data_IF_460482799313
#
_entry.id   IF_460482799313
#
_cell.length_a   1.000
_cell.length_b   1.000
_cell.length_c   1.000
_cell.angle_alpha   90.00
_cell.angle_beta   90.00
_cell.angle_gamma   90.00
#
_symmetry.space_group_name_H-M   'P 1'
#
loop_
_entity.id
_entity.type
_entity.pdbx_description
1 polymer ?
#
# COMPACT_ATOMS: atom_id res chain seq x y z
N UNK A 1 43.52 20.81 22.94
CA UNK A 1 42.09 20.92 22.11
C UNK A 1 42.18 19.29 21.39
N UNK A 2 40.87 18.80 22.29
CA UNK A 2 40.45 16.87 22.23
C UNK A 2 39.63 17.45 20.82
N UNK A 3 40.33 16.47 19.24
CA UNK A 3 38.82 16.30 18.50
C UNK A 3 37.80 15.76 18.93
N UNK A 4 36.79 16.16 18.78
CA UNK A 4 35.50 15.13 19.05
C UNK A 4 35.19 14.61 17.78
N UNK A 5 35.68 13.15 18.15
CA UNK A 5 35.20 12.73 16.87
C UNK A 5 33.83 12.22 17.05
N UNK A 6 33.25 12.91 15.52
CA UNK A 6 31.23 12.89 15.55
C UNK A 6 31.09 11.38 15.18
N UNK A 7 31.23 9.94 15.97
CA UNK A 7 30.67 8.96 15.49
C UNK A 7 29.23 9.37 14.83
N UNK A 8 29.65 9.42 13.52
CA UNK A 8 28.01 9.34 12.72
C UNK A 8 28.58 7.49 12.65
N UNK A 9 27.50 7.30 13.29
CA UNK A 9 27.15 5.74 12.79
C UNK A 9 26.60 6.03 11.83
N UNK A 10 27.38 5.04 10.93
CA UNK A 10 26.78 4.96 8.89
C UNK A 10 25.50 4.23 9.37
N UNK A 11 24.34 4.25 9.34
CA UNK A 11 22.85 3.56 9.61
C UNK A 11 23.01 2.88 8.60
N UNK A 12 23.20 1.76 8.74
CA UNK A 12 23.37 0.16 7.68
C UNK A 12 22.29 0.31 6.79
N UNK A 13 22.35 0.41 5.19
CA UNK A 13 21.96 0.75 4.53
C UNK A 13 20.70 -0.67 4.23
N UNK A 14 19.60 -0.57 4.29
CA UNK A 14 18.83 -1.81 3.85
C UNK A 14 18.81 -1.47 2.20
N UNK A 15 19.02 -2.72 1.75
CA UNK A 15 18.84 -3.13 0.02
C UNK A 15 17.84 -3.32 -0.07
N UNK A 16 17.18 -4.49 1.03
CA UNK A 16 15.69 -5.17 0.22
C UNK A 16 14.85 -4.31 1.05
N UNK A 17 14.18 -3.66 0.12
CA UNK A 17 13.27 -2.34 0.35
C UNK A 17 11.81 -2.75 0.10
N UNK A 18 10.81 -2.73 0.46
CA UNK A 18 9.50 -3.30 1.08
C UNK A 18 8.52 -2.52 0.49
N UNK A 19 7.61 -2.59 -0.82
CA UNK A 19 6.61 -1.34 -0.92
C UNK A 19 5.27 -1.87 -0.06
N UNK A 20 5.28 -3.04 -0.03
CA UNK A 20 4.36 -3.47 1.21
C UNK A 20 4.91 -3.85 2.66
N UNK A 21 4.41 -3.29 3.58
CA UNK A 21 5.59 -3.01 4.72
C UNK A 21 5.25 -4.60 5.51
N UNK A 22 6.06 -4.79 6.07
CA UNK A 22 6.47 -6.26 6.75
C UNK A 22 5.42 -6.76 8.47
N UNK A 23 4.85 -5.29 8.95
CA UNK A 23 4.62 -5.19 10.08
C UNK A 23 2.72 -5.20 9.64
N UNK A 24 2.45 -4.76 8.11
CA UNK A 24 1.26 -5.41 7.49
C UNK A 24 0.83 -6.58 7.23
N UNK A 25 2.10 -7.24 6.45
CA UNK A 25 1.31 -8.94 5.85
C UNK A 25 1.61 -9.46 6.93
N UNK A 26 2.56 -8.95 8.65
CA UNK A 26 2.27 -10.43 9.69
C UNK A 26 1.22 -10.43 10.01
N UNK A 27 -0.10 -10.21 10.52
CA UNK A 27 -1.05 -10.27 10.60
C UNK A 27 -2.00 -11.45 9.71
N UNK A 28 -1.40 -11.54 8.73
CA UNK A 28 -1.95 -12.50 7.74
C UNK A 28 -0.76 -13.79 7.26
N UNK A 29 0.10 -14.17 8.35
CA UNK A 29 1.47 -15.04 7.90
C UNK A 29 1.03 -15.55 9.48
N UNK A 30 1.43 -17.31 9.30
CA UNK A 30 2.33 -17.78 10.12
C UNK A 30 3.38 -17.42 11.21
N UNK A 31 3.18 -17.07 12.24
CA UNK A 31 4.21 -16.97 12.99
C UNK A 31 5.04 -17.86 13.66
N UNK A 32 6.12 -18.42 13.64
CA UNK A 32 6.87 -19.27 13.56
C UNK A 32 7.89 -18.30 14.58
N UNK A 33 8.13 -19.17 16.14
CA UNK A 33 8.74 -18.63 17.25
C UNK A 33 9.71 -19.33 17.64
N UNK A 34 10.70 -19.18 17.60
CA UNK A 34 12.26 -20.00 18.04
C UNK A 34 12.39 -19.68 19.44
N UNK A 35 12.96 -18.70 19.70
CA UNK A 35 12.85 -18.04 20.61
C UNK A 35 12.96 -16.25 20.65
N UNK A 36 13.01 -15.87 21.99
CA UNK A 36 12.22 -14.35 22.43
C UNK A 36 13.06 -13.78 21.00
N UNK A 37 14.21 -14.09 20.11
CA UNK A 37 15.02 -12.58 19.44
C UNK A 37 14.65 -13.74 17.80
N UNK A 38 14.09 -14.70 17.45
CA UNK A 38 13.88 -15.26 16.38
C UNK A 38 12.61 -15.68 15.64
N UNK A 39 11.79 -14.27 15.58
CA UNK A 39 10.87 -14.58 14.83
C UNK A 39 11.01 -14.52 13.23
N UNK A 40 9.91 -15.67 12.70
CA UNK A 40 10.02 -15.85 11.21
C UNK A 40 8.20 -15.66 11.26
N UNK A 41 7.84 -14.53 10.18
CA UNK A 41 6.88 -14.97 9.37
C UNK A 41 6.82 -15.29 8.09
N UNK A 42 5.70 -16.47 8.09
CA UNK A 42 5.58 -17.14 6.77
C UNK A 42 4.20 -17.21 5.93
N UNK A 43 3.95 -16.49 5.08
CA UNK A 43 2.77 -16.29 4.25
C UNK A 43 2.88 -17.19 3.12
N UNK A 44 1.49 -17.60 2.89
CA UNK A 44 1.40 -18.20 1.37
C UNK A 44 1.21 -16.97 0.17
N UNK A 45 1.35 -17.09 -1.04
CA UNK A 45 0.69 -16.02 -2.16
C UNK A 45 0.15 -16.65 -3.10
N UNK A 46 -1.07 -16.52 -3.85
CA UNK A 46 -1.26 -16.52 -5.40
C UNK A 46 -0.31 -15.89 -6.71
N UNK A 47 0.39 -16.10 -7.28
CA UNK A 47 0.99 -14.95 -8.44
C UNK A 47 0.36 -15.20 -9.58
N UNK A 48 -0.15 -14.55 -10.57
CA UNK A 48 -0.53 -14.25 -11.13
C UNK A 48 -0.15 -14.41 -12.65
N UNK A 49 1.36 -14.23 -12.93
CA UNK A 49 2.23 -14.48 -14.20
C UNK A 49 2.11 -15.78 -14.01
N UNK A 50 2.72 -16.99 -13.27
CA UNK A 50 2.92 -18.00 -13.49
C UNK A 50 1.91 -18.96 -13.08
N UNK A 51 0.42 -18.24 -12.77
CA UNK A 51 -0.50 -19.32 -11.96
C UNK A 51 0.03 -20.01 -11.05
N UNK A 52 0.93 -19.66 -9.85
CA UNK A 52 0.83 -20.47 -9.15
C UNK A 52 0.60 -20.15 -7.66
N UNK A 53 0.76 -21.04 -6.50
CA UNK A 53 0.71 -21.03 -5.13
C UNK A 53 2.05 -21.31 -4.34
N UNK A 54 2.26 -20.78 -3.42
CA UNK A 54 3.37 -20.90 -2.75
C UNK A 54 2.84 -20.67 -1.23
N UNK A 55 3.27 -21.23 -0.41
CA UNK A 55 3.09 -21.51 0.39
C UNK A 55 4.52 -21.10 1.89
N UNK A 56 4.39 -20.87 2.94
CA UNK A 56 5.40 -20.40 3.79
C UNK A 56 6.73 -19.79 3.36
N UNK A 57 6.30 -18.68 2.35
CA UNK A 57 7.58 -17.97 2.19
C UNK A 57 7.59 -16.63 3.58
N UNK A 58 8.55 -16.60 3.76
CA UNK A 58 9.48 -15.14 4.47
C UNK A 58 8.71 -14.19 4.15
N UNK A 59 7.55 -13.35 5.01
CA UNK A 59 7.56 -12.13 4.50
C UNK A 59 8.63 -11.37 4.07
N UNK A 60 9.97 -11.63 4.82
CA UNK A 60 11.04 -10.29 3.76
C UNK A 60 11.35 -10.65 2.59
N UNK A 61 11.12 -11.46 1.99
CA UNK A 61 11.60 -11.82 0.09
C UNK A 61 9.70 -11.74 -0.08
N UNK A 62 9.18 -10.93 -0.23
CA UNK A 62 7.85 -10.77 -0.70
C UNK A 62 7.77 -9.14 -0.52
N UNK A 63 6.92 -8.57 -1.80
CA UNK A 63 6.60 -7.25 -1.69
C UNK A 63 7.91 -6.41 -1.44
N UNK A 64 8.58 -6.62 -1.93
CA UNK A 64 9.98 -6.26 -1.72
C UNK A 64 10.65 -6.29 -3.60
N UNK A 65 12.24 -5.12 -3.31
CA UNK A 65 12.56 -5.03 -4.14
C UNK A 65 14.17 -4.44 -3.94
N UNK A 66 15.46 -4.61 -4.53
CA UNK A 66 16.53 -4.26 -3.93
C UNK A 66 16.48 -3.04 -4.23
N UNK A 67 16.88 -1.91 -3.58
CA UNK A 67 16.85 -0.68 -3.91
C UNK A 67 15.81 -0.03 -4.36
N UNK A 68 14.25 -0.10 -4.26
CA UNK A 68 13.48 0.20 -4.24
C UNK A 68 13.08 1.47 -4.41
N UNK A 69 13.26 2.03 -3.25
CA UNK A 69 13.31 3.74 -3.27
C UNK A 69 14.48 4.30 -3.30
N UNK A 70 15.64 3.70 -2.77
CA UNK A 70 17.51 4.57 -2.99
C UNK A 70 18.26 4.07 -2.82
N UNK A 71 19.61 4.05 -3.08
CA UNK A 71 20.64 3.30 -2.84
C UNK A 71 21.38 3.67 -1.09
N UNK A 72 21.34 4.46 -1.28
CA UNK A 72 21.75 5.65 0.40
C UNK A 72 20.85 5.37 1.58
N UNK A 73 19.67 5.17 1.36
CA UNK A 73 19.03 4.43 2.64
C UNK A 73 17.99 6.15 3.16
N UNK A 74 18.38 7.38 2.80
CA UNK A 74 17.44 8.26 2.65
C UNK A 74 15.84 8.18 3.21
N UNK A 75 15.29 7.39 2.21
CA UNK A 75 13.80 7.09 1.74
C UNK A 75 13.45 5.99 2.91
N UNK A 76 14.38 5.05 2.60
CA UNK A 76 13.86 3.87 3.37
C UNK A 76 14.23 4.30 5.13
N UNK A 77 14.99 5.10 5.67
CA UNK A 77 15.18 5.31 6.89
C UNK A 77 13.65 5.88 7.24
N UNK A 78 13.65 7.06 6.31
CA UNK A 78 12.35 8.26 6.75
C UNK A 78 10.89 6.96 6.80
N UNK A 79 11.02 6.42 6.38
CA UNK A 79 9.53 5.21 5.90
C UNK A 79 9.66 4.39 7.52
N UNK A 80 10.56 3.69 8.01
CA UNK A 80 10.84 3.04 8.92
C UNK A 80 10.59 3.52 10.18
N UNK A 81 10.85 4.79 10.64
CA UNK A 81 10.46 6.03 11.37
C UNK A 81 8.90 5.79 11.45
N UNK A 82 8.37 6.34 10.66
CA UNK A 82 6.75 6.42 10.02
C UNK A 82 6.29 5.06 10.24
N UNK A 83 6.39 3.63 9.72
CA UNK A 83 5.87 2.77 10.13
C UNK A 83 6.20 2.40 11.66
N UNK A 84 7.10 2.90 12.30
CA UNK A 84 6.96 2.93 13.90
C UNK A 84 5.78 3.59 14.26
N UNK A 85 5.04 4.15 13.85
CA UNK A 85 4.13 4.98 14.78
C UNK A 85 3.11 4.35 13.89
N UNK A 86 2.80 3.74 12.43
CA UNK A 86 1.73 2.96 11.98
C UNK A 86 1.08 1.91 12.33
N UNK A 87 2.31 1.10 12.66
CA UNK A 87 2.28 -0.10 13.13
C UNK A 87 1.66 -0.38 14.40
N UNK A 88 1.74 0.69 15.67
CA UNK A 88 1.21 0.59 16.82
C UNK A 88 -0.21 1.63 16.71
N UNK A 89 -0.12 2.38 15.80
CA UNK A 89 -1.70 2.34 15.87
C UNK A 89 -2.51 1.14 15.12
N UNK A 90 -2.25 0.95 13.85
CA UNK A 90 -3.05 -0.27 13.33
C UNK A 90 -3.19 -1.58 14.20
N UNK A 91 -2.10 -1.60 15.08
CA UNK A 91 -1.94 -2.90 16.07
C UNK A 91 -3.53 -2.80 17.00
N UNK A 92 -3.47 -1.31 17.40
CA UNK A 92 -4.44 -1.02 18.32
C UNK A 92 -5.82 -1.65 17.35
N UNK A 93 -6.54 -0.91 16.76
CA UNK A 93 -7.64 -1.61 15.55
C UNK A 93 -7.51 -2.76 15.47
N UNK A 94 -6.29 -3.63 15.52
CA UNK A 94 -6.53 -4.80 15.35
C UNK A 94 -6.64 -5.67 16.80
N UNK A 95 -6.28 -5.03 17.79
CA UNK A 95 -6.53 -5.32 19.28
C UNK A 95 -7.73 -5.29 19.97
N UNK A 96 -8.41 -4.04 19.18
CA UNK A 96 -9.77 -3.35 19.71
C UNK A 96 -9.50 -2.94 20.95
N UNK A 97 -7.98 -2.05 21.09
CA UNK A 97 -7.83 -1.02 21.69
C UNK A 97 -8.43 0.67 21.38
N UNK A 98 -8.80 1.13 22.43
CA UNK A 98 -9.31 2.42 22.28
C UNK A 98 -8.30 3.31 21.30
N UNK A 99 -8.18 4.22 20.51
CA UNK A 99 -7.70 4.74 19.37
C UNK A 99 -7.84 6.20 19.67
N UNK A 100 -6.64 7.05 19.67
CA UNK A 100 -6.46 8.68 20.19
C UNK A 100 -6.57 9.21 18.37
N UNK A 101 -7.33 10.64 18.11
CA UNK A 101 -7.06 11.43 17.05
C UNK A 101 -5.79 11.08 16.52
N UNK A 102 -4.76 11.10 16.95
CA UNK A 102 -3.52 11.06 16.59
C UNK A 102 -3.01 9.80 16.17
N UNK A 103 -3.84 8.91 16.41
CA UNK A 103 -3.84 7.97 16.32
C UNK A 103 -4.84 7.29 14.64
N UNK A 104 -5.29 7.90 14.66
CA UNK A 104 -6.58 7.69 13.79
C UNK A 104 -5.95 8.47 12.77
N UNK A 105 -5.72 9.70 12.91
CA UNK A 105 -4.56 10.24 11.67
C UNK A 105 -3.21 9.60 10.86
N UNK A 106 -2.39 8.82 11.97
CA UNK A 106 -1.74 8.20 11.62
C UNK A 106 -1.95 6.84 10.23
N UNK A 107 -3.02 6.74 10.88
CA UNK A 107 -4.40 5.09 9.82
C UNK A 107 -4.37 6.35 8.95
N UNK A 108 -4.93 7.47 8.20
CA UNK A 108 -4.97 8.23 7.39
C UNK A 108 -3.52 8.71 6.38
N UNK A 109 -2.47 8.61 7.08
CA UNK A 109 -1.07 8.88 6.62
C UNK A 109 -1.13 7.60 6.42
N UNK A 110 -0.91 6.37 6.58
CA UNK A 110 -0.26 5.24 6.20
C UNK A 110 -1.39 4.95 4.81
N UNK A 111 -2.59 4.92 4.70
CA UNK A 111 -3.52 4.45 3.83
C UNK A 111 -2.99 5.50 2.46
N UNK A 112 -2.87 6.79 2.98
CA UNK A 112 -2.13 7.50 1.73
C UNK A 112 -0.87 7.30 1.10
N UNK A 113 0.24 7.12 1.80
CA UNK A 113 1.34 6.09 1.98
C UNK A 113 1.71 5.36 1.13
N UNK A 114 0.74 4.42 1.47
CA UNK A 114 0.46 2.86 1.36
C UNK A 114 -0.50 2.65 -0.38
N UNK A 115 -1.01 3.69 -0.78
CA UNK A 115 -1.21 3.49 -1.80
C UNK A 115 -0.46 4.22 -2.91
N UNK A 116 0.33 5.35 -2.59
CA UNK A 116 1.28 5.93 -3.15
C UNK A 116 2.65 4.82 -3.55
N UNK A 117 2.70 4.39 -2.89
CA UNK A 117 4.38 3.37 -2.59
C UNK A 117 4.22 2.31 -3.23
N UNK A 118 3.28 1.24 -3.59
CA UNK A 118 3.24 -0.07 -4.17
C UNK A 118 3.71 0.09 -5.82
N UNK A 119 4.05 -0.60 -6.02
CA UNK A 119 5.11 -0.99 -7.69
C UNK A 119 3.82 -0.88 -8.37
N UNK A 120 2.69 -0.84 -8.42
CA UNK A 120 1.95 -0.83 -8.92
C UNK A 120 0.98 0.63 -9.49
N UNK A 121 1.29 1.51 -8.43
CA UNK A 121 1.00 2.77 -8.40
C UNK A 121 2.41 3.66 -9.22
N UNK A 122 3.43 3.29 -8.67
CA UNK A 122 4.81 3.71 -9.65
C UNK A 122 4.56 3.86 -11.31
N UNK A 123 4.47 2.22 -11.91
CA UNK A 123 4.38 1.50 -12.84
C UNK A 123 3.48 2.95 -13.52
N UNK A 124 2.19 2.64 -12.98
CA UNK A 124 0.75 3.30 -13.59
C UNK A 124 1.29 4.51 -13.67
N UNK A 125 2.15 5.60 -12.58
CA UNK A 125 2.21 6.89 -12.87
C UNK A 125 3.19 7.05 -13.96
N UNK A 126 4.19 6.44 -14.43
CA UNK A 126 4.97 6.12 -15.62
C UNK A 126 4.40 6.14 -16.42
N UNK A 127 3.72 4.76 -17.07
CA UNK A 127 2.79 5.08 -18.19
C UNK A 127 2.01 6.06 -18.14
N UNK A 128 1.15 6.76 -17.37
CA UNK A 128 0.42 7.46 -17.48
C UNK A 128 1.04 8.93 -18.46
N UNK A 129 2.12 9.09 -17.49
CA UNK A 129 3.17 10.52 -18.07
C UNK A 129 3.80 10.35 -19.28
N UNK A 130 4.51 8.52 -19.78
CA UNK A 130 4.59 8.64 -20.91
C UNK A 130 3.67 8.66 -21.87
N UNK A 131 2.30 8.30 -21.82
CA UNK A 131 1.26 8.34 -23.01
C UNK A 131 0.97 9.70 -22.66
N UNK A 132 0.90 10.86 -22.00
CA UNK A 132 0.16 12.04 -22.07
C UNK A 132 1.47 12.91 -22.77
N UNK A 133 2.71 12.64 -22.60
CA UNK A 133 3.44 13.21 -23.20
C UNK A 133 3.77 12.84 -24.87
N UNK A 134 3.84 11.71 -24.86
CA UNK A 134 4.29 11.19 -26.14
C UNK A 134 2.97 11.64 -27.43
N UNK A 135 1.85 11.56 -26.74
CA UNK A 135 0.32 12.02 -27.81
C UNK A 135 0.29 13.36 -27.87
N UNK A 136 1.69 14.77 -26.33
CA UNK A 136 1.21 16.12 -26.94
C UNK A 136 2.25 16.14 -27.50
N UNK A 137 3.22 15.20 -28.01
CA UNK A 137 4.68 15.74 -28.94
C UNK A 137 3.62 15.20 -30.58
N UNK A 138 3.08 13.80 -30.64
CA UNK A 138 2.27 13.56 -31.64
C UNK A 138 1.58 14.69 -32.31
N UNK A 139 0.67 15.61 -31.37
CA UNK A 139 -0.13 16.56 -32.02
C UNK A 139 0.45 17.71 -32.14
N UNK A 140 1.66 18.25 -31.80
CA UNK A 140 2.80 18.43 -32.46
C UNK A 140 3.22 18.30 -33.83
N UNK A 141 3.46 17.54 -34.25
CA UNK A 141 4.16 16.53 -35.32
C UNK A 141 4.03 15.36 -36.06
N UNK A 142 3.37 15.47 -36.47
CA UNK A 142 2.29 14.29 -37.35
C UNK A 142 3.83 12.94 -37.48
N UNK A 143 4.97 13.45 -38.20
CA UNK A 143 5.80 12.93 -39.01
C UNK A 143 7.10 12.22 -37.60
N UNK A 144 6.79 12.40 -36.85
CA UNK A 144 7.18 11.52 -35.64
C UNK A 144 7.24 10.02 -36.10
N UNK A 145 7.98 9.04 -35.87
CA UNK A 145 8.14 8.10 -35.40
C UNK A 145 7.79 7.95 -34.28
N UNK A 146 6.35 7.12 -34.18
CA UNK A 146 6.01 6.86 -32.44
C UNK A 146 6.98 6.08 -31.98
N UNK A 147 6.97 5.31 -32.30
CA UNK A 147 7.53 3.61 -31.10
C UNK A 147 8.95 4.40 -30.65
N UNK A 148 9.74 5.33 -31.44
CA UNK A 148 10.94 6.07 -30.89
C UNK A 148 10.39 7.15 -30.16
N UNK A 149 9.93 8.13 -30.12
CA UNK A 149 9.26 8.94 -29.69
C UNK A 149 8.63 8.48 -27.93
N UNK A 150 7.94 7.42 -28.20
CA UNK A 150 7.39 6.87 -27.28
C UNK A 150 8.43 5.89 -26.18
N UNK A 151 9.72 5.53 -26.87
CA UNK A 151 10.83 4.74 -25.82
C UNK A 151 11.11 5.95 -25.56
N UNK A 152 11.64 6.96 -26.07
CA UNK A 152 12.70 8.30 -25.87
C UNK A 152 12.17 9.03 -24.12
N UNK A 153 10.74 8.76 -24.36
CA UNK A 153 9.72 9.25 -23.48
C UNK A 153 10.02 8.91 -22.23
N UNK A 154 9.30 7.59 -22.48
CA UNK A 154 9.49 6.24 -21.31
C UNK A 154 10.81 6.37 -20.73
N UNK A 155 11.92 6.25 -21.33
CA UNK A 155 13.49 6.61 -20.36
C UNK A 155 13.27 7.62 -20.00
N UNK A 156 12.91 8.83 -20.36
CA UNK A 156 12.84 10.28 -19.35
C UNK A 156 12.19 10.13 -17.89
N UNK A 157 10.95 9.35 -18.76
CA UNK A 157 9.77 9.79 -17.28
C UNK A 157 9.97 8.28 -16.10
N UNK A 158 11.15 7.65 -17.05
CA UNK A 158 11.31 6.41 -15.70
C UNK A 158 12.42 6.99 -14.71
N UNK A 159 13.40 8.08 -15.27
CA UNK A 159 14.48 8.80 -14.72
C UNK A 159 13.69 9.54 -13.63
N UNK A 160 12.60 10.36 -13.75
CA UNK A 160 12.22 11.47 -13.11
C UNK A 160 10.83 11.12 -12.53
N UNK A 161 10.07 10.09 -12.30
CA UNK A 161 8.84 9.69 -11.89
C UNK A 161 9.82 8.58 -11.20
N UNK A 162 10.49 8.77 -10.06
CA UNK A 162 10.74 7.98 -9.48
C UNK A 162 9.56 7.53 -7.58
N UNK A 163 10.14 6.68 -6.99
CA UNK A 163 9.43 6.18 -6.06
C UNK A 163 9.40 7.08 -4.64
N UNK A 164 10.70 7.95 -4.88
CA UNK A 164 10.80 9.09 -4.20
C UNK A 164 10.21 10.48 -4.53
N UNK A 165 9.92 10.74 -5.57
CA UNK A 165 8.98 11.40 -6.16
C UNK A 165 7.73 11.32 -5.55
N UNK A 166 6.92 10.07 -5.80
CA UNK A 166 6.12 9.41 -5.66
C UNK A 166 5.24 9.58 -4.10
N UNK A 167 6.48 9.52 -3.18
CA UNK A 167 6.95 9.51 -1.69
C UNK A 167 6.57 10.73 -1.38
N UNK A 168 7.40 12.12 -2.27
CA UNK A 168 7.09 13.53 -1.93
C UNK A 168 5.71 13.95 -2.14
N UNK A 169 4.85 13.58 -3.17
CA UNK A 169 3.59 13.84 -2.98
C UNK A 169 2.37 13.13 -1.88
N UNK A 170 2.82 12.20 -1.26
CA UNK A 170 1.83 11.64 -0.19
C UNK A 170 1.45 12.64 0.71
N UNK A 171 2.71 13.45 1.26
CA UNK A 171 2.04 14.42 2.46
C UNK A 171 1.20 15.47 1.95
N UNK A 172 1.27 15.87 0.37
CA UNK A 172 0.25 16.70 -0.52
C UNK A 172 -1.37 16.02 -0.31
N UNK A 173 -1.48 14.76 -0.14
CA UNK A 173 -3.02 13.84 -0.77
C UNK A 173 -3.31 13.61 0.65
N UNK A 174 -2.89 13.73 2.00
CA UNK A 174 -3.52 13.30 3.06
C UNK A 174 -4.85 13.97 3.58
N UNK A 175 -4.83 15.49 2.98
CA UNK A 175 -5.50 16.16 3.12
C UNK A 175 -7.15 15.28 2.64
N UNK A 176 -7.44 14.85 1.46
CA UNK A 176 -7.88 14.47 0.41
C UNK A 176 -8.81 13.38 1.20
N UNK A 177 -8.45 12.76 2.20
CA UNK A 177 -9.44 11.83 3.34
C UNK A 177 -9.75 12.14 4.40
N UNK A 178 -9.50 13.54 4.91
CA UNK A 178 -9.41 13.98 6.28
C UNK A 178 -10.79 13.80 6.79
N UNK A 179 -11.78 14.14 5.76
CA UNK A 179 -13.36 14.15 6.21
C UNK A 179 -13.89 13.02 6.15
N UNK A 180 -13.41 11.88 5.63
CA UNK A 180 -13.18 10.22 6.04
C UNK A 180 -13.64 9.71 7.44
N UNK A 181 -14.73 9.10 7.56
CA UNK A 181 -14.93 8.51 9.14
C UNK A 181 -14.31 7.24 8.79
N UNK A 182 -13.78 6.72 10.15
CA UNK A 182 -12.69 5.40 10.15
C UNK A 182 -13.27 4.89 10.77
N UNK A 183 -13.72 3.53 10.54
CA UNK A 183 -13.90 2.53 11.39
C UNK A 183 -13.55 0.89 11.03
N UNK A 184 -13.53 0.30 12.23
CA UNK A 184 -12.84 -0.86 12.25
C UNK A 184 -13.90 -1.83 11.74
N UNK A 185 -13.66 -2.65 10.89
CA UNK A 185 -15.11 -4.03 11.01
C UNK A 185 -14.50 -5.31 11.44
N UNK A 186 -15.40 -6.23 11.83
CA UNK A 186 -15.10 -7.34 12.43
C UNK A 186 -15.72 -8.57 11.36
N UNK A 187 -14.93 -9.41 11.01
CA UNK A 187 -15.35 -10.69 10.31
C UNK A 187 -15.86 -11.97 10.94
N UNK A 188 -16.96 -12.10 11.00
CA UNK A 188 -17.69 -13.28 11.90
C UNK A 188 -18.24 -14.29 11.05
N UNK A 189 -17.55 -14.31 9.73
CA UNK A 189 -17.95 -15.44 9.00
C UNK A 189 -16.56 -16.14 9.12
N UNK A 190 -16.42 -18.00 7.92
CA UNK A 190 -15.61 -18.56 8.03
C UNK A 190 -14.69 -18.21 7.12
N UNK A 191 -14.94 -17.16 6.44
CA UNK A 191 -14.27 -17.11 5.17
C UNK A 191 -13.25 -15.43 5.29
N UNK A 192 -11.89 -16.20 5.08
CA UNK A 192 -11.13 -14.74 5.76
C UNK A 192 -11.06 -13.97 4.65
N UNK A 193 -10.91 -12.77 5.16
CA UNK A 193 -10.14 -11.43 4.38
C UNK A 193 -9.18 -11.83 3.64
N UNK A 194 -8.75 -11.44 2.54
CA UNK A 194 -7.10 -11.74 1.56
C UNK A 194 -6.75 -10.28 1.92
N UNK A 195 -5.49 -10.17 1.47
CA UNK A 195 -4.98 -8.93 0.96
C UNK A 195 -4.55 -9.06 -0.23
N UNK A 196 -3.23 -7.77 -0.84
CA UNK A 196 -2.17 -8.07 -1.92
C UNK A 196 -1.14 -7.67 -2.10
N UNK A 197 -0.46 -7.20 -2.80
CA UNK A 197 0.54 -6.10 -3.14
C UNK A 197 0.18 -4.85 -3.39
N UNK A 198 -1.78 -4.70 -3.52
CA UNK A 198 -2.14 -3.45 -3.50
C UNK A 198 -3.08 -3.58 -2.70
N UNK A 199 -2.53 -3.15 -1.32
CA UNK A 199 -3.40 -3.66 -0.09
C UNK A 199 -4.52 -2.43 0.39
N UNK A 200 -4.35 -1.83 0.03
CA UNK A 200 -5.53 -0.22 -0.16
C UNK A 200 -6.34 -0.20 -1.41
N UNK A 201 -7.72 -0.07 -1.28
CA UNK A 201 -8.51 -0.63 -2.20
C UNK A 201 -9.33 1.05 -2.43
N UNK A 202 -9.64 1.56 -2.80
CA UNK A 202 -10.58 2.68 -3.47
C UNK A 202 -11.50 2.37 -4.45
N UNK A 203 -12.57 2.74 -3.57
CA UNK A 203 -14.03 2.75 -5.10
C UNK A 203 -15.22 3.24 -4.50
N UNK A 204 -15.75 3.89 -5.82
CA UNK A 204 -16.63 4.45 -5.65
C UNK A 204 -18.41 3.53 -5.68
N UNK A 205 -18.76 3.43 -4.63
CA UNK A 205 -20.27 2.64 -5.11
C UNK A 205 -21.40 3.61 -5.92
N UNK A 206 -20.86 4.34 -5.93
CA UNK A 206 -22.02 5.23 -6.62
C UNK A 206 -21.72 5.73 -8.04
N UNK A 207 -20.72 4.76 -8.63
CA UNK A 207 -20.64 4.51 -9.90
C UNK A 207 -19.88 5.98 -10.75
N UNK A 208 -19.10 6.59 -10.03
CA UNK A 208 -18.37 7.38 -10.33
C UNK A 208 -17.11 6.67 -11.21
N UNK A 209 -16.71 6.99 -11.96
CA UNK A 209 -15.48 5.97 -12.68
C UNK A 209 -13.95 7.04 -12.86
N UNK A 210 -13.79 8.12 -12.44
CA UNK A 210 -12.75 9.12 -12.13
C UNK A 210 -11.84 8.83 -11.29
N UNK A 211 -10.60 8.73 -11.53
CA UNK A 211 -9.75 8.52 -10.53
C UNK A 211 -9.94 9.60 -9.68
N UNK A 212 -9.37 9.31 -8.46
CA UNK A 212 -9.31 10.88 -7.17
C UNK A 212 -9.54 9.96 -6.20
N UNK A 213 -9.39 10.88 -5.25
CA UNK A 213 -9.40 10.86 -3.79
C UNK A 213 -10.57 11.80 -2.80
N UNK A 214 -11.01 12.81 -4.02
CA UNK A 214 -12.07 13.78 -3.53
C UNK A 214 -13.41 13.75 -3.76
N UNK A 215 -13.62 11.90 -4.33
CA UNK A 215 -15.29 12.25 -4.79
C UNK A 215 -16.39 11.97 -3.65
N UNK A 216 -17.40 12.63 -3.71
CA UNK A 216 -18.47 12.12 -3.45
C UNK A 216 -19.08 10.97 -3.35
N UNK A 217 -18.87 10.16 -2.19
CA UNK A 217 -19.06 8.49 -1.78
C UNK A 217 -18.12 7.78 -2.15
N UNK A 218 -16.76 8.09 -2.33
CA UNK A 218 -15.69 7.50 -2.14
C UNK A 218 -15.50 6.22 -0.60
N UNK A 219 -14.82 5.34 -1.22
CA UNK A 219 -14.87 4.51 0.21
C UNK A 219 -12.77 3.45 0.17
N UNK A 220 -12.66 3.99 1.11
CA UNK A 220 -10.75 3.04 1.30
C UNK A 220 -11.55 1.90 1.95
N UNK A 221 -10.95 0.79 1.84
CA UNK A 221 -10.72 0.12 2.75
C UNK A 221 -9.98 -0.78 2.71
N UNK A 222 -9.38 -1.49 3.31
CA UNK A 222 -8.05 -2.61 3.37
C UNK A 222 -8.16 -3.70 4.90
N UNK A 223 -7.83 -4.69 4.90
CA UNK A 223 -8.15 -5.73 5.56
C UNK A 223 -6.61 -5.22 6.48
N UNK A 224 -7.01 -5.28 7.90
CA UNK A 224 -5.72 -5.11 8.60
C UNK A 224 -5.08 -6.59 9.33
N UNK A 225 -6.42 -8.17 9.32
CA UNK A 225 -5.87 -8.92 9.43
C UNK A 225 -7.12 -9.84 8.48
N UNK A 226 -6.84 -11.44 8.76
CA UNK A 226 -8.19 -12.20 8.40
C UNK A 226 -9.18 -12.14 9.03
N UNK A 227 -9.24 -11.28 9.76
CA UNK A 227 -10.83 -11.19 10.41
C UNK A 227 -11.61 -9.62 10.83
N UNK A 228 -10.40 -8.91 10.63
CA UNK A 228 -10.24 -7.39 10.71
C UNK A 228 -9.97 -6.55 9.08
N UNK A 229 -10.75 -5.50 9.11
CA UNK A 229 -10.85 -4.66 8.25
C UNK A 229 -11.17 -3.21 8.59
N UNK A 230 -9.74 -2.08 8.06
CA UNK A 230 -10.56 -0.72 8.17
C UNK A 230 -10.94 -0.46 7.00
N UNK A 231 -12.19 0.55 7.53
CA UNK A 231 -13.15 1.50 6.48
C UNK A 231 -13.07 2.76 6.21
N UNK A 232 -12.76 3.49 5.33
CA UNK A 232 -12.98 4.96 5.72
C UNK A 232 -14.07 5.47 4.63
N UNK A 233 -15.20 6.29 4.74
CA UNK A 233 -16.57 6.48 4.27
C UNK A 233 -16.76 7.54 4.85
N UNK A 234 -17.30 8.48 3.96
CA UNK A 234 -18.24 9.36 3.91
C UNK A 234 -19.47 8.97 5.07
N UNK A 235 -19.88 9.16 6.22
CA UNK A 235 -20.53 8.79 7.16
C UNK A 235 -22.06 9.92 6.22
N UNK A 236 -22.03 10.79 5.68
CA UNK A 236 -23.13 12.39 5.21
C UNK A 236 -24.10 11.52 3.89
N UNK A 237 -23.07 10.54 3.16
CA UNK A 237 -23.53 10.00 2.18
C UNK A 237 -23.93 8.43 2.59
N UNK A 238 -23.44 7.72 3.47
CA UNK A 238 -23.77 5.91 4.14
C UNK A 238 -24.82 6.33 5.29
N UNK A 239 -24.95 7.53 5.95
CA UNK A 239 -24.78 7.07 7.02
C UNK A 239 -24.14 6.15 8.19
N UNK A 240 -24.72 5.38 9.24
CA UNK A 240 -24.01 4.95 9.92
C UNK A 240 -23.68 3.62 9.17
N UNK A 241 -22.48 3.11 9.03
CA UNK A 241 -22.13 1.88 8.58
C UNK A 241 -22.06 0.57 10.15
N UNK A 242 -22.78 -0.67 10.27
CA UNK A 242 -22.43 -1.74 11.04
C UNK A 242 -20.68 -1.71 10.94
N UNK A 243 -20.28 -2.46 12.23
CA UNK A 243 -18.68 -2.84 12.38
C UNK A 243 -18.76 -3.85 12.56
N UNK A 244 -19.62 -4.92 11.67
CA UNK A 244 -19.51 -6.27 11.86
C UNK A 244 -20.30 -6.66 10.29
N UNK A 245 -19.20 -8.14 9.44
CA UNK A 245 -20.26 -8.52 8.39
C UNK A 245 -20.68 -10.17 9.25
N UNK A 246 -21.56 -10.62 9.56
CA UNK A 246 -22.32 -11.86 9.28
C UNK A 246 -21.95 -12.87 8.12
N UNK A 247 -22.54 -12.16 6.97
CA UNK A 247 -22.52 -12.63 5.22
C UNK A 247 -21.35 -12.88 4.65
N UNK A 248 -21.26 -14.30 4.12
CA UNK A 248 -19.94 -14.29 3.60
C UNK A 248 -19.73 -13.80 2.04
N UNK A 249 -20.57 -13.68 1.88
CA UNK A 249 -21.33 -13.20 0.59
C UNK A 249 -20.50 -11.32 0.09
N UNK A 250 -20.47 -10.54 1.47
CA UNK A 250 -19.90 -9.49 1.65
C UNK A 250 -18.60 -9.55 1.53
N UNK A 251 -18.15 -10.80 2.11
CA UNK A 251 -16.53 -10.91 2.53
C UNK A 251 -16.03 -11.33 0.88
N UNK A 252 -16.71 -12.21 0.03
CA UNK A 252 -16.19 -12.54 -0.86
C UNK A 252 -16.17 -11.30 -2.07
N UNK A 253 -17.27 -10.15 -1.52
CA UNK A 253 -17.25 -8.71 -2.37
C UNK A 253 -15.91 -8.08 -1.72
N UNK A 254 -15.89 -7.94 -0.86
CA UNK A 254 -14.38 -7.43 -0.41
C UNK A 254 -12.70 -8.43 -0.76
N UNK A 255 -13.28 -9.70 -1.09
CA UNK A 255 -12.20 -10.44 -1.45
C UNK A 255 -11.66 -10.11 -3.15
N UNK A 256 -12.89 -9.89 -3.88
CA UNK A 256 -13.07 -9.69 -5.26
C UNK A 256 -12.61 -8.26 -5.51
N UNK A 257 -12.78 -7.77 -4.71
CA UNK A 257 -12.04 -6.32 -5.24
C UNK A 257 -10.06 -6.35 -4.62
N UNK A 258 -9.74 -6.93 -3.73
CA UNK A 258 -8.83 -7.21 -3.62
C UNK A 258 -8.13 -8.03 -4.90
N UNK A 259 -8.69 -9.25 -5.14
CA UNK A 259 -8.15 -10.03 -6.29
C UNK A 259 -8.11 -9.06 -7.72
N UNK A 260 -9.04 -8.36 -7.49
CA UNK A 260 -8.91 -7.68 -9.14
C UNK A 260 -8.24 -6.40 -9.22
N UNK A 261 -7.89 -5.84 -8.02
CA UNK A 261 -6.91 -4.44 -7.86
C UNK A 261 -5.73 -4.85 -7.77
N UNK A 262 -5.09 -6.37 -7.31
CA UNK A 262 -3.82 -6.75 -6.93
C UNK A 262 -2.70 -6.66 -8.41
N UNK A 263 -1.87 -6.32 -8.59
CA UNK A 263 -0.76 -6.23 -9.81
C UNK A 263 -0.01 -7.76 -9.67
N UNK A 264 0.74 -8.33 -8.83
CA UNK A 264 1.33 -9.29 -9.28
C UNK A 264 0.93 -10.91 -8.41
N UNK A 265 0.17 -10.20 -7.27
CA UNK A 265 0.21 -11.67 -5.87
C UNK A 265 -0.94 -11.24 -4.94
N UNK A 266 -2.01 -12.34 -4.56
CA UNK A 266 -2.81 -12.10 -3.65
C UNK A 266 -1.94 -12.94 -2.44
N UNK A 267 -2.28 -12.07 -0.97
CA UNK A 267 -1.51 -13.11 -0.12
C UNK A 267 -2.56 -13.33 1.04
N UNK A 268 -2.59 -14.52 1.20
CA UNK A 268 -3.07 -15.09 2.36
C UNK A 268 -2.50 -16.15 3.36
N UNK A 269 -3.11 -16.45 4.82
CA UNK A 269 -2.64 -17.81 5.40
C UNK A 269 -2.32 -18.82 4.76
N UNK A 270 -3.22 -19.38 4.50
CA UNK A 270 -3.13 -20.44 3.15
C UNK A 270 -4.20 -20.11 1.70
#
# INVERSE_FOLDING_TARGET
MKWEALNYMKKQITINQHYVPRFYMKPFAEVIRKNSNNEKALIAFYQFKDKIVKDKIPTTSICSKDYFYDKDGHIENKLADKETIWSRAISKFNKNEEVTEEEVQSVREFIIYQIVRTKVMLEYTQEMATVAIADSLFNISHNLDRDKIRNLVEERVNGEITPEFILELADALIPSIIDLDIIMIKNNTKIPFITSDVPIIVVNPLGVTEAGLEHIGEVIFFPISESKLILCYDSKVYGKIRDNIDEEDTIHTFNKYQYVSAGERILSLK
#
